data_IF_793736431293
#
_entry.id   IF_793736431293
#
_cell.length_a   1.000
_cell.length_b   1.000
_cell.length_c   1.000
_cell.angle_alpha   90.00
_cell.angle_beta   90.00
_cell.angle_gamma   90.00
#
_symmetry.space_group_name_H-M   'P 1'
#
loop_
_entity.id
_entity.type
_entity.pdbx_description
1 polymer ?
#
# COMPACT_ATOMS: atom_id res chain seq x y z
N UNK A 1 35.07 16.25 66.35
CA UNK A 1 36.26 15.52 65.90
C UNK A 1 36.05 14.40 64.88
N UNK A 2 36.98 14.10 63.62
CA UNK A 2 36.63 13.20 62.53
C UNK A 2 35.65 12.90 61.42
N UNK A 3 35.84 13.61 60.74
CA UNK A 3 35.74 13.31 59.37
C UNK A 3 35.83 11.27 58.76
N UNK A 4 34.56 11.37 57.97
CA UNK A 4 34.93 10.18 57.01
C UNK A 4 34.55 10.40 55.73
N UNK A 5 35.50 10.15 54.80
CA UNK A 5 35.13 10.52 53.18
C UNK A 5 34.72 8.85 53.15
N UNK A 6 33.94 9.27 52.18
CA UNK A 6 33.68 8.11 50.91
C UNK A 6 33.05 8.53 49.93
N UNK A 7 32.96 9.32 48.93
CA UNK A 7 33.26 8.88 47.27
C UNK A 7 32.22 7.94 46.55
N UNK A 8 32.47 8.51 45.52
CA UNK A 8 31.69 7.96 44.19
C UNK A 8 30.17 7.67 44.03
N UNK A 9 29.81 7.65 42.50
CA UNK A 9 28.62 8.01 41.93
C UNK A 9 27.84 8.89 41.78
N UNK A 10 27.65 9.73 40.82
CA UNK A 10 27.68 8.61 39.24
C UNK A 10 27.45 9.43 37.94
N UNK A 11 28.04 9.49 36.86
CA UNK A 11 28.04 10.21 35.57
C UNK A 11 26.94 10.45 35.15
N UNK A 12 26.60 11.58 35.05
CA UNK A 12 25.45 12.04 33.89
C UNK A 12 25.84 11.47 32.59
N UNK A 13 24.98 11.15 31.68
CA UNK A 13 24.50 10.86 30.34
C UNK A 13 23.86 9.45 30.14
N UNK A 14 22.36 10.04 29.65
CA UNK A 14 21.64 8.72 28.42
C UNK A 14 20.80 9.52 28.28
N UNK A 15 21.04 10.17 27.26
CA UNK A 15 19.52 10.81 26.36
C UNK A 15 18.79 9.87 25.67
N UNK A 16 17.24 9.70 25.91
CA UNK A 16 16.41 8.59 25.41
C UNK A 16 17.15 8.52 23.87
N UNK A 17 17.50 7.56 23.49
CA UNK A 17 17.72 7.08 21.94
C UNK A 17 15.94 6.97 21.84
N UNK A 18 15.54 7.56 20.50
CA UNK A 18 14.16 7.59 19.78
C UNK A 18 13.96 6.27 19.85
N UNK A 19 12.28 5.81 20.00
CA UNK A 19 12.03 4.66 19.10
C UNK A 19 11.86 4.01 18.15
N UNK A 20 11.69 3.15 17.69
CA UNK A 20 10.93 2.66 16.77
C UNK A 20 11.61 2.67 15.27
N UNK A 21 12.38 1.60 15.08
CA UNK A 21 12.38 1.47 13.55
C UNK A 21 11.72 0.25 13.23
N UNK A 22 10.44 0.54 13.31
CA UNK A 22 9.03 -0.92 12.37
C UNK A 22 9.45 -0.51 10.97
N UNK A 23 9.75 -1.41 10.34
CA UNK A 23 9.53 -1.37 8.93
C UNK A 23 8.23 -0.55 8.64
N UNK A 24 8.18 0.65 7.86
CA UNK A 24 7.16 1.47 7.07
C UNK A 24 6.29 0.47 6.64
N UNK A 25 4.97 0.09 7.69
CA UNK A 25 4.13 -0.15 6.80
C UNK A 25 3.42 0.61 6.20
N UNK A 26 3.46 0.43 4.44
CA UNK A 26 3.63 1.72 3.96
C UNK A 26 1.89 1.60 4.03
N UNK A 27 1.72 3.43 4.49
CA UNK A 27 0.37 3.58 5.13
C UNK A 27 -0.43 3.77 3.90
N UNK A 28 -0.91 2.95 3.63
CA UNK A 28 -2.25 2.85 2.34
C UNK A 28 -2.73 4.51 2.53
N UNK A 29 -2.54 4.96 1.87
CA UNK A 29 -3.32 6.49 1.23
C UNK A 29 -4.51 6.23 1.48
N UNK A 30 -5.08 7.02 3.02
CA UNK A 30 -6.96 6.56 3.49
C UNK A 30 -6.98 8.43 3.33
N UNK A 31 -6.98 8.62 1.76
CA UNK A 31 -7.57 9.35 1.09
C UNK A 31 -9.04 9.28 0.47
N UNK A 32 -9.98 9.59 1.55
CA UNK A 32 -11.01 8.98 0.57
C UNK A 32 -11.38 9.95 -0.86
N UNK A 33 -10.36 9.45 -1.81
CA UNK A 33 -10.08 9.98 -3.37
C UNK A 33 -10.94 8.87 -3.73
N UNK A 34 -11.88 8.72 -4.77
CA UNK A 34 -12.27 7.19 -5.57
C UNK A 34 -11.50 6.10 -5.54
N UNK A 35 -11.80 5.53 -5.97
CA UNK A 35 -10.72 4.35 -6.74
C UNK A 35 -10.68 4.70 -8.04
N UNK A 36 -9.71 4.24 -8.47
CA UNK A 36 -8.93 4.66 -9.94
C UNK A 36 -8.04 4.06 -10.32
N UNK A 37 -7.98 3.60 -11.47
CA UNK A 37 -7.12 2.57 -12.62
C UNK A 37 -5.49 2.99 -12.27
N UNK A 38 -5.62 3.95 -12.18
CA UNK A 38 -3.29 5.15 -12.21
C UNK A 38 -3.62 5.43 -11.16
N UNK A 39 -4.14 5.74 -10.11
CA UNK A 39 -3.85 6.32 -8.69
C UNK A 39 -3.97 4.91 -7.55
N UNK A 40 -4.74 3.73 -8.02
CA UNK A 40 -5.03 2.70 -7.09
C UNK A 40 -4.18 1.62 -7.27
N UNK A 41 -3.19 0.80 -6.32
CA UNK A 41 -2.46 -0.37 -6.00
C UNK A 41 -3.96 -1.57 -6.09
N UNK A 42 -3.20 -2.31 -7.15
CA UNK A 42 -4.36 -3.74 -7.47
C UNK A 42 -5.30 -4.58 -6.53
N UNK A 43 -3.83 -4.25 -5.30
CA UNK A 43 -4.22 -4.76 -4.10
C UNK A 43 -5.35 -4.22 -3.18
N UNK A 44 -5.14 -2.96 -3.51
CA UNK A 44 -5.95 -2.34 -2.66
C UNK A 44 -7.59 -2.35 -3.30
N UNK A 45 -7.53 -2.31 -4.77
CA UNK A 45 -8.66 -2.85 -5.26
C UNK A 45 -9.24 -3.73 -4.98
N UNK A 46 -8.57 -4.93 -4.99
CA UNK A 46 -8.84 -6.12 -4.66
C UNK A 46 -9.10 -6.76 -3.05
N UNK A 47 -8.58 -5.45 -2.37
CA UNK A 47 -9.07 -5.22 -0.74
C UNK A 47 -10.59 -5.33 -0.53
N UNK A 48 -11.08 -4.05 -1.38
CA UNK A 48 -12.93 -3.87 -1.46
C UNK A 48 -13.62 -4.68 -2.35
N UNK A 49 -14.78 -5.12 -1.15
CA UNK A 49 -15.28 -6.51 -2.42
C UNK A 49 -16.26 -5.73 -3.68
N UNK A 50 -16.64 -4.33 -3.68
CA UNK A 50 -17.15 -3.96 -4.68
C UNK A 50 -16.22 -3.25 -5.79
N UNK A 51 -15.06 -2.89 -5.85
CA UNK A 51 -13.97 -2.91 -6.61
C UNK A 51 -13.67 -4.00 -7.36
N UNK A 52 -13.09 -5.33 -6.35
CA UNK A 52 -13.18 -6.57 -6.56
C UNK A 52 -14.55 -7.13 -7.71
N UNK A 53 -15.48 -6.60 -7.28
CA UNK A 53 -16.26 -7.32 -8.04
C UNK A 53 -16.71 -6.71 -9.38
N UNK A 54 -15.75 -5.94 -9.63
CA UNK A 54 -16.10 -4.55 -11.17
C UNK A 54 -14.51 -5.33 -11.82
N UNK A 55 -13.45 -5.68 -11.19
CA UNK A 55 -12.32 -6.05 -11.76
C UNK A 55 -12.76 -7.54 -12.14
N UNK A 56 -13.30 -8.31 -11.62
CA UNK A 56 -13.38 -9.91 -11.59
C UNK A 56 -14.29 -9.99 -12.99
N UNK A 57 -15.54 -9.20 -13.07
CA UNK A 57 -16.53 -8.81 -14.30
C UNK A 57 -15.59 -8.41 -15.51
N UNK A 58 -14.91 -7.58 -15.36
CA UNK A 58 -13.88 -7.14 -16.66
C UNK A 58 -12.93 -7.62 -17.06
N UNK A 59 -11.90 -7.96 -15.83
CA UNK A 59 -10.63 -8.61 -16.01
C UNK A 59 -10.84 -9.56 -14.68
N UNK A 60 -11.24 -10.70 -15.27
CA UNK A 60 -11.22 -12.04 -14.23
C UNK A 60 -10.41 -13.11 -14.21
N UNK A 61 -9.20 -12.43 -15.15
CA UNK A 61 -7.88 -13.37 -15.20
C UNK A 61 -7.13 -12.95 -14.41
N UNK A 62 -6.78 -11.72 -13.77
CA UNK A 62 -6.10 -10.51 -13.40
C UNK A 62 -5.52 -11.03 -12.01
N UNK A 63 -6.75 -11.44 -11.09
CA UNK A 63 -6.52 -11.60 -9.61
C UNK A 63 -6.36 -12.27 -9.37
N UNK A 64 -6.69 -13.69 -10.27
CA UNK A 64 -5.94 -14.99 -10.37
C UNK A 64 -4.65 -15.39 -11.33
N UNK A 65 -4.42 -14.39 -11.52
CA UNK A 65 -2.89 -14.32 -12.51
C UNK A 65 -1.39 -15.26 -11.69
N UNK A 66 -0.82 -15.95 -12.22
CA UNK A 66 0.61 -16.54 -11.35
C UNK A 66 1.17 -15.17 -11.10
N UNK A 67 1.68 -14.89 -11.49
CA UNK A 67 2.53 -13.30 -11.64
C UNK A 67 1.74 -11.89 -10.79
N UNK A 68 0.61 -12.45 -9.92
CA UNK A 68 0.15 -11.28 -9.44
C UNK A 68 0.72 -10.97 -8.47
N UNK A 69 1.52 -11.66 -7.27
CA UNK A 69 2.10 -10.69 -5.96
C UNK A 69 3.27 -10.15 -6.58
N UNK A 70 3.68 -9.73 -7.94
CA UNK A 70 4.51 -9.54 -8.81
C UNK A 70 3.98 -7.56 -9.18
N UNK A 71 2.82 -7.68 -9.63
CA UNK A 71 1.91 -6.55 -9.97
C UNK A 71 0.97 -6.17 -9.41
N UNK A 72 0.85 -6.46 -7.92
CA UNK A 72 -0.78 -6.26 -7.43
C UNK A 72 -0.24 -4.98 -5.84
N UNK A 73 0.81 -4.85 -6.56
CA UNK A 73 1.45 -3.04 -5.80
C UNK A 73 1.17 -1.95 -7.03
N UNK A 74 1.10 -2.50 -8.11
CA UNK A 74 0.83 -1.88 -9.14
C UNK A 74 -0.21 -1.04 -9.67
N UNK A 75 -0.20 -0.17 -10.24
CA UNK A 75 -1.44 0.31 -10.41
C UNK A 75 -2.19 -0.25 -12.13
N UNK A 76 -3.26 -0.25 -12.58
CA UNK A 76 -3.61 -1.11 -13.81
C UNK A 76 -3.21 -0.79 -14.89
N UNK A 77 -3.40 1.04 -14.85
CA UNK A 77 -2.81 1.64 -16.17
C UNK A 77 -1.11 1.04 -15.75
N UNK A 78 -0.85 1.48 -14.87
CA UNK A 78 1.15 0.74 -15.18
C UNK A 78 1.41 -0.78 -15.54
N UNK A 79 0.16 -1.94 -15.34
CA UNK A 79 0.23 -3.19 -15.69
C UNK A 79 -0.13 -3.31 -17.20
N UNK A 80 -1.29 -2.32 -17.94
CA UNK A 80 -1.45 -2.30 -19.28
C UNK A 80 -0.78 -2.83 -19.84
N UNK A 81 0.74 -1.70 -20.41
CA UNK A 81 1.50 -1.85 -21.78
C UNK A 81 2.58 -3.42 -21.02
N UNK A 82 2.46 -4.32 -19.65
CA UNK A 82 2.93 -5.58 -19.76
C UNK A 82 1.84 -6.90 -19.77
N UNK A 83 0.71 -6.45 -19.74
CA UNK A 83 -0.36 -7.23 -20.09
C UNK A 83 -0.60 -8.06 -21.40
N UNK A 84 0.41 -7.46 -22.57
CA UNK A 84 0.33 -8.07 -24.05
C UNK A 84 -0.67 -8.10 -24.92
N UNK A 85 -1.24 -7.03 -24.24
CA UNK A 85 -2.88 -6.65 -24.98
C UNK A 85 -3.89 -7.14 -24.20
N UNK A 86 -3.93 -7.79 -23.22
CA UNK A 86 -4.77 -8.25 -22.03
C UNK A 86 -5.77 -7.35 -21.72
N UNK A 87 -5.03 -6.02 -21.20
CA UNK A 87 -5.78 -4.75 -20.57
C UNK A 87 -5.44 -3.68 -21.83
N UNK A 88 -6.54 -3.74 -22.38
CA UNK A 88 -6.94 -2.50 -23.74
C UNK A 88 -7.16 -0.96 -22.57
N UNK A 89 -6.65 0.12 -23.31
CA UNK A 89 -7.32 1.30 -22.95
C UNK A 89 -8.88 1.34 -22.81
N UNK A 90 -9.68 1.04 -23.41
CA UNK A 90 -11.18 0.49 -23.33
C UNK A 90 -11.72 -0.28 -22.47
N UNK A 91 -10.99 -1.33 -22.10
CA UNK A 91 -11.22 -2.01 -20.83
C UNK A 91 -10.94 -1.18 -19.28
N UNK A 92 -9.43 -0.51 -19.07
CA UNK A 92 -9.27 0.55 -18.57
C UNK A 92 -10.41 1.41 -17.96
N UNK A 93 -11.03 2.30 -19.30
CA UNK A 93 -12.06 3.16 -18.87
C UNK A 93 -13.00 3.01 -18.51
N UNK A 94 -13.57 1.29 -18.94
CA UNK A 94 -15.13 0.98 -18.26
C UNK A 94 -14.45 0.40 -17.25
N UNK A 95 -13.41 -0.49 -16.37
CA UNK A 95 -13.21 -0.46 -15.40
C UNK A 95 -13.34 0.65 -14.21
N UNK A 96 -12.28 2.34 -15.12
CA UNK A 96 -12.47 2.99 -14.47
C UNK A 96 -13.46 3.90 -14.11
N UNK A 97 -15.11 3.82 -15.52
CA UNK A 97 -16.08 4.20 -15.04
C UNK A 97 -16.95 3.85 -13.79
N UNK A 98 -16.89 2.20 -13.70
CA UNK A 98 -17.43 1.73 -13.24
C UNK A 98 -16.83 1.80 -11.53
N UNK A 99 -15.67 1.82 -11.22
CA UNK A 99 -15.13 2.52 -10.21
C UNK A 99 -15.43 3.60 -9.11
N UNK A 100 -15.52 4.48 -10.30
CA UNK A 100 -15.93 6.00 -10.27
C UNK A 100 -17.83 6.02 -9.57
N UNK A 101 -18.59 4.69 -9.48
CA UNK A 101 -19.68 4.71 -9.05
C UNK A 101 -19.52 4.07 -7.22
N UNK A 102 -18.15 4.06 -7.10
CA UNK A 102 -18.19 3.00 -5.44
C UNK A 102 -17.97 4.24 -4.20
N UNK A 103 -18.13 5.91 -4.84
CA UNK A 103 -17.88 6.25 -3.67
C UNK A 103 -18.41 6.52 -2.41
#
# INVERSE_FOLDING_TARGET
>A
MKEIVALALMAALAAPAAAQIAPAAAAAPTTKAGFSVDGTPIETLAGDPRSKAVIDKLMPQLLGHPAYDQFKTMTLAQLAPMSQGSITDELLKQVQDELAKIR
#
